data_IF_199177190763
#
_entry.id   IF_199177190763
#
_cell.length_a   1.000
_cell.length_b   1.000
_cell.length_c   1.000
_cell.angle_alpha   90.00
_cell.angle_beta   90.00
_cell.angle_gamma   90.00
#
_symmetry.space_group_name_H-M   'P 1'
#
loop_
_entity.id
_entity.type
_entity.pdbx_description
1 polymer ?
#
# COMPACT_ATOMS: atom_id res chain seq x y z
N UNK A 1 36.00 -18.34 0.83
CA UNK A 1 35.05 -17.79 1.08
C UNK A 1 34.73 -17.20 -0.20
N UNK A 2 33.47 -17.76 -0.61
CA UNK A 2 32.45 -16.98 -1.43
C UNK A 2 31.56 -16.87 -1.36
N UNK A 3 30.78 -15.33 -0.62
CA UNK A 3 29.22 -15.31 -0.34
C UNK A 3 28.43 -15.06 -1.06
N UNK A 4 28.06 -16.68 -1.54
CA UNK A 4 26.95 -16.11 -2.75
C UNK A 4 26.11 -15.93 -2.25
N UNK A 5 25.98 -14.08 -2.46
CA UNK A 5 24.54 -13.49 -2.38
C UNK A 5 23.78 -14.24 -2.96
N UNK A 6 22.49 -14.65 -1.79
CA UNK A 6 20.97 -15.77 -2.17
C UNK A 6 20.27 -14.83 -2.87
N UNK A 7 20.62 -14.29 -4.00
CA UNK A 7 19.56 -13.94 -4.46
C UNK A 7 17.71 -14.49 -4.29
N UNK A 8 17.38 -14.34 -3.18
CA UNK A 8 16.15 -14.85 -3.19
C UNK A 8 14.90 -14.57 -3.94
N UNK A 9 14.88 -15.31 -5.22
CA UNK A 9 13.17 -15.18 -6.35
C UNK A 9 11.97 -15.17 -4.66
N UNK A 10 12.11 -14.35 -4.21
CA UNK A 10 10.85 -14.12 -3.76
C UNK A 10 9.38 -14.99 -3.99
N UNK A 11 9.30 -15.39 -3.00
CA UNK A 11 8.27 -16.74 -3.69
C UNK A 11 6.67 -16.21 -3.56
N UNK A 12 5.85 -16.48 -4.45
CA UNK A 12 4.31 -15.58 -4.95
C UNK A 12 4.24 -15.36 -3.22
N UNK A 13 3.84 -16.32 -2.63
CA UNK A 13 3.52 -16.37 -1.24
C UNK A 13 3.91 -15.23 -0.53
N UNK A 14 4.98 -15.10 -0.20
CA UNK A 14 5.93 -14.04 0.40
C UNK A 14 5.33 -12.22 0.20
N UNK A 15 4.59 -12.70 -1.24
CA UNK A 15 4.48 -11.06 -1.73
C UNK A 15 3.26 -11.08 -1.35
N UNK A 16 2.09 -12.37 -1.34
CA UNK A 16 0.85 -12.07 -1.12
C UNK A 16 0.80 -11.63 0.67
N UNK A 17 1.66 -12.26 1.50
CA UNK A 17 1.68 -12.13 2.62
C UNK A 17 2.50 -10.38 2.93
N UNK A 18 3.49 -9.85 2.48
CA UNK A 18 3.88 -8.24 2.56
C UNK A 18 2.43 -7.79 2.43
N UNK A 19 1.75 -7.92 1.19
CA UNK A 19 0.93 -7.09 0.66
C UNK A 19 -0.23 -7.59 1.70
N UNK A 20 -0.76 -8.05 2.15
CA UNK A 20 -1.55 -8.84 3.05
C UNK A 20 -1.10 -7.89 4.89
N UNK A 21 -0.41 -8.03 5.00
CA UNK A 21 0.23 -7.24 6.07
C UNK A 21 0.11 -5.35 5.46
N UNK A 22 0.20 -5.01 4.64
CA UNK A 22 0.59 -3.95 4.34
C UNK A 22 -0.94 -3.24 4.36
N UNK A 23 -2.23 -4.22 3.78
CA UNK A 23 -3.53 -3.80 3.62
C UNK A 23 -4.05 -3.44 5.03
N UNK A 24 -3.26 -4.81 5.96
CA UNK A 24 -4.31 -4.29 7.37
C UNK A 24 -3.35 -3.42 8.19
N UNK A 25 -2.79 -3.06 7.85
CA UNK A 25 -2.00 -1.55 8.31
C UNK A 25 -2.74 -0.67 7.87
N UNK A 26 -2.85 -0.29 6.70
CA UNK A 26 -3.87 0.92 6.18
C UNK A 26 -5.43 0.96 5.88
N UNK A 27 -5.70 -0.18 6.19
CA UNK A 27 -7.29 -0.47 5.74
C UNK A 27 -8.36 0.32 6.64
N UNK A 28 -8.02 0.76 7.58
CA UNK A 28 -8.61 1.83 8.35
C UNK A 28 -8.59 3.56 8.05
N UNK A 29 -7.77 3.74 7.09
CA UNK A 29 -7.72 5.24 6.78
C UNK A 29 -8.05 4.92 5.26
N UNK A 30 -8.69 4.30 4.64
CA UNK A 30 -9.40 4.46 3.36
C UNK A 30 -10.76 3.16 3.21
N UNK A 31 -11.07 3.45 2.29
CA UNK A 31 -12.46 3.12 2.11
C UNK A 31 -12.54 1.47 1.58
N UNK A 32 -11.50 1.18 0.61
CA UNK A 32 -10.89 -0.62 0.38
C UNK A 32 -10.46 -0.25 -0.15
N UNK A 33 -8.92 -1.46 0.11
CA UNK A 33 -7.69 -1.77 -0.10
C UNK A 33 -7.46 -3.91 -0.65
N UNK A 34 -7.26 -3.97 -1.74
CA UNK A 34 -6.79 -5.49 -2.01
C UNK A 34 -6.22 -5.81 -2.94
N UNK A 35 -5.45 -6.91 -3.32
CA UNK A 35 -4.67 -7.46 -4.31
C UNK A 35 -6.09 -7.59 -5.52
N UNK A 36 -5.30 -6.77 -6.52
CA UNK A 36 -6.02 -7.22 -7.78
C UNK A 36 -5.89 -8.66 -8.03
N UNK A 37 -7.04 -9.61 -8.33
CA UNK A 37 -7.12 -10.76 -8.31
C UNK A 37 -7.22 -10.69 -10.44
N UNK A 38 -7.55 -10.12 -11.15
CA UNK A 38 -7.55 -10.26 -12.60
C UNK A 38 -6.08 -9.29 -13.46
N UNK A 39 -5.59 -8.73 -12.39
CA UNK A 39 -3.98 -8.46 -13.15
C UNK A 39 -3.13 -9.65 -12.63
N UNK A 40 -2.11 -9.78 -13.57
CA UNK A 40 -1.30 -11.33 -13.13
C UNK A 40 -0.02 -10.37 -12.72
N UNK A 41 -0.26 -11.30 -11.46
CA UNK A 41 0.56 -11.16 -10.17
C UNK A 41 1.76 -11.98 -10.46
N UNK A 42 3.08 -11.89 -10.37
CA UNK A 42 4.35 -12.40 -10.57
C UNK A 42 5.33 -12.00 -9.28
N UNK A 43 6.54 -12.82 -9.53
CA UNK A 43 7.11 -13.41 -8.06
C UNK A 43 7.92 -12.30 -7.82
N UNK A 44 8.25 -10.84 -8.80
CA UNK A 44 8.45 -9.59 -8.36
C UNK A 44 7.78 -8.73 -8.28
N UNK A 45 6.21 -8.29 -8.29
CA UNK A 45 5.34 -7.49 -7.73
C UNK A 45 3.96 -8.11 -7.83
N UNK A 46 3.24 -7.11 -7.42
CA UNK A 46 1.89 -7.29 -7.59
C UNK A 46 1.18 -6.63 -7.42
N UNK A 47 -0.13 -6.51 -7.79
CA UNK A 47 -1.22 -5.01 -8.40
C UNK A 47 -2.10 -5.01 -7.00
N UNK A 48 -2.47 -3.64 -6.40
CA UNK A 48 -3.46 -3.54 -4.97
C UNK A 48 -4.12 -2.60 -6.16
N UNK A 49 -5.56 -2.78 -5.92
CA UNK A 49 -6.56 -1.66 -6.44
C UNK A 49 -7.20 -0.92 -4.81
N UNK A 50 -7.13 0.94 -4.55
CA UNK A 50 -6.96 1.13 -3.61
C UNK A 50 -8.54 1.85 -3.88
N UNK A 51 -9.00 2.22 -2.67
CA UNK A 51 -10.32 3.42 -2.83
C UNK A 51 -10.03 4.40 -1.65
N UNK A 52 -9.98 5.55 -1.82
CA UNK A 52 -9.21 6.09 -0.83
C UNK A 52 -10.67 6.75 -0.30
N UNK A 53 -10.75 7.76 0.63
CA UNK A 53 -11.84 7.69 1.64
C UNK A 53 -12.99 8.85 1.26
N UNK A 54 -12.20 9.71 -0.08
CA UNK A 54 -13.02 10.52 -1.18
C UNK A 54 -13.07 9.67 -2.11
N UNK A 55 -13.41 8.35 -2.29
CA UNK A 55 -14.28 7.75 -3.07
C UNK A 55 -13.05 7.59 -4.20
N UNK A 56 -12.03 7.67 -4.45
CA UNK A 56 -10.78 7.80 -5.66
C UNK A 56 -10.19 6.63 -5.69
N UNK A 57 -10.52 5.88 -6.67
CA UNK A 57 -9.97 4.87 -7.10
C UNK A 57 -8.90 4.84 -7.50
N UNK A 58 -7.54 3.62 -7.59
CA UNK A 58 -6.25 3.62 -7.90
C UNK A 58 -6.19 2.12 -8.11
N UNK A 59 -5.07 2.17 -9.27
CA UNK A 59 -4.32 0.81 -9.50
C UNK A 59 -3.30 1.07 -9.13
N UNK A 60 -2.27 0.33 -8.07
CA UNK A 60 -1.10 0.37 -7.71
C UNK A 60 0.03 -1.00 -7.80
N UNK A 61 0.84 -0.66 -8.09
CA UNK A 61 2.10 -1.89 -8.37
C UNK A 61 2.81 -1.53 -7.18
N UNK A 62 2.86 -2.78 -6.48
CA UNK A 62 3.62 -2.87 -5.21
C UNK A 62 5.20 -3.99 -5.76
N UNK A 63 5.84 -3.47 -5.75
CA UNK A 63 7.09 -4.03 -6.00
C UNK A 63 8.75 -4.27 -4.84
N UNK A 64 9.71 -4.76 -5.10
CA UNK A 64 10.61 -3.93 -4.64
C UNK A 64 11.46 -2.27 -4.34
N UNK A 65 10.52 -1.95 -5.60
CA UNK A 65 10.51 -0.32 -5.72
C UNK A 65 10.25 0.42 -4.76
N UNK A 66 9.25 -0.69 -3.64
CA UNK A 66 7.90 0.14 -3.40
C UNK A 66 6.43 0.36 -3.86
N UNK A 67 6.00 1.22 -4.40
CA UNK A 67 4.82 1.51 -4.25
C UNK A 67 4.43 2.52 -5.15
N UNK A 68 3.79 2.08 -6.72
CA UNK A 68 3.82 3.11 -8.04
C UNK A 68 2.18 3.18 -8.44
N UNK A 69 1.79 3.91 -8.85
CA UNK A 69 0.63 4.41 -9.26
C UNK A 69 0.73 3.97 -10.82
N UNK A 70 -0.15 2.77 -10.96
CA UNK A 70 -0.05 2.39 -12.36
C UNK A 70 -1.73 2.68 -13.32
N UNK A 71 -2.62 3.32 -12.84
CA UNK A 71 -3.76 3.30 -12.82
C UNK A 71 -4.43 4.40 -12.12
N UNK A 72 -6.01 4.90 -12.57
CA UNK A 72 -6.70 5.97 -12.49
C UNK A 72 -7.80 5.26 -11.96
N UNK A 73 -7.75 3.68 -11.99
CA UNK A 73 -9.30 2.74 -12.25
C UNK A 73 -8.46 1.15 -11.69
N UNK A 74 -9.89 0.94 -10.89
CA UNK A 74 -9.09 -0.98 -10.80
C UNK A 74 -8.78 -1.69 -11.68
N UNK A 75 -7.99 -2.12 -11.06
CA UNK A 75 -7.34 -3.13 -12.37
C UNK A 75 -7.04 -2.61 -14.26
N UNK A 76 -7.02 -1.25 -13.80
CA UNK A 76 -6.42 -0.49 -14.92
C UNK A 76 -4.56 -0.38 -14.63
N UNK A 77 -3.77 -0.54 -15.79
CA UNK A 77 -2.39 -0.16 -15.81
C UNK A 77 -1.77 0.69 -17.11
N UNK A 78 -3.31 1.50 -17.72
CA UNK A 78 -2.65 2.39 -18.81
C UNK A 78 -1.85 4.03 -18.64
N UNK A 79 -1.79 4.12 -17.23
CA UNK A 79 -1.35 5.22 -16.97
C UNK A 79 -0.68 4.92 -16.23
N UNK A 80 0.94 4.80 -16.36
CA UNK A 80 1.59 4.24 -14.98
C UNK A 80 2.61 5.70 -15.07
N UNK A 81 2.70 6.04 -13.53
CA UNK A 81 3.50 6.89 -13.09
C UNK A 81 5.16 6.72 -12.56
N UNK A 82 5.91 7.85 -12.80
CA UNK A 82 7.54 7.69 -12.86
C UNK A 82 7.45 7.26 -11.07
N UNK A 83 6.67 8.33 -10.44
CA UNK A 83 6.53 8.28 -9.18
C UNK A 83 6.65 6.97 -8.12
N UNK A 84 7.75 6.90 -7.25
CA UNK A 84 7.83 5.43 -6.31
C UNK A 84 7.51 6.26 -4.95
N UNK A 85 6.81 5.13 -4.68
CA UNK A 85 6.95 5.56 -2.63
C UNK A 85 7.23 4.50 -2.37
N UNK A 86 8.11 5.14 -1.03
CA UNK A 86 8.83 3.81 -0.15
C UNK A 86 7.94 3.27 0.63
N UNK A 87 6.98 3.70 1.38
CA UNK A 87 5.84 3.37 2.06
C UNK A 87 4.22 3.65 1.70
N UNK A 88 3.79 2.90 1.98
CA UNK A 88 1.60 2.90 1.44
C UNK A 88 1.22 4.24 1.91
N UNK A 89 2.09 4.90 3.47
CA UNK A 89 1.69 5.89 4.46
C UNK A 89 1.90 7.27 3.36
N UNK A 90 3.03 7.28 2.42
CA UNK A 90 3.71 7.98 1.62
C UNK A 90 3.04 8.26 0.60
N UNK A 91 2.32 7.15 -0.10
CA UNK A 91 1.43 7.31 -1.38
C UNK A 91 -0.09 7.87 -0.87
N UNK A 92 -0.63 7.41 0.72
CA UNK A 92 -1.82 7.48 0.78
C UNK A 92 -2.04 9.38 1.02
N UNK A 93 -0.82 9.74 1.84
CA UNK A 93 -0.48 11.22 2.12
C UNK A 93 -0.62 12.18 1.17
N UNK A 94 -0.04 11.74 -0.33
CA UNK A 94 -0.28 12.19 -1.67
C UNK A 94 -1.55 11.68 -2.19
N UNK A 95 -2.20 10.70 -2.16
CA UNK A 95 -3.43 10.74 -2.82
C UNK A 95 -4.79 10.42 -2.24
N UNK A 96 -4.44 11.00 -0.95
CA UNK A 96 -5.76 11.15 -0.12
C UNK A 96 -6.17 11.85 0.75
N UNK A 97 -5.76 13.38 0.41
CA UNK A 97 -6.46 14.22 1.84
C UNK A 97 -7.04 13.98 3.07
N UNK A 98 -8.15 13.41 2.76
CA UNK A 98 -9.05 12.53 3.88
C UNK A 98 -7.72 11.55 4.91
N UNK A 99 -7.14 11.21 4.52
CA UNK A 99 -5.82 10.15 5.15
C UNK A 99 -4.89 10.71 5.93
N UNK A 100 -5.13 12.03 6.05
CA UNK A 100 -4.14 13.11 6.62
C UNK A 100 -4.98 13.06 7.83
N UNK A 101 -6.82 13.51 8.03
CA UNK A 101 -6.88 13.71 9.12
C UNK A 101 -7.47 12.64 9.51
N UNK A 102 -7.61 11.17 9.13
CA UNK A 102 -8.14 10.36 9.83
C UNK A 102 -7.18 9.52 10.67
N UNK A 103 -5.14 9.50 9.73
CA UNK A 103 -4.35 9.57 11.00
C UNK A 103 -4.36 10.78 11.82
N UNK A 104 -3.78 11.62 11.37
CA UNK A 104 -4.03 12.86 12.74
C UNK A 104 -5.10 12.55 13.58
N UNK A 105 -6.54 12.52 13.29
CA UNK A 105 -7.16 12.08 14.30
C UNK A 105 -6.95 10.61 15.45
N UNK A 106 -6.72 9.69 14.91
CA UNK A 106 -5.91 8.43 15.33
C UNK A 106 -4.94 9.00 16.27
N UNK A 107 -4.26 9.40 15.82
CA UNK A 107 -2.82 10.07 16.50
C UNK A 107 -3.25 10.63 17.98
N UNK A 108 -4.17 11.63 18.06
CA UNK A 108 -4.40 12.58 18.98
C UNK A 108 -5.38 11.43 19.65
N UNK A 109 -6.08 10.59 19.44
CA UNK A 109 -7.01 9.45 20.23
C UNK A 109 -6.14 8.05 20.68
N UNK A 110 -4.98 8.06 20.26
CA UNK A 110 -3.82 7.34 21.37
C UNK A 110 -3.43 8.55 22.30
N UNK A 111 -2.78 9.24 21.98
CA UNK A 111 -2.41 10.42 22.83
C UNK A 111 -3.61 10.74 23.89
N UNK A 112 -4.73 10.81 24.01
CA UNK A 112 -5.58 10.61 24.66
C UNK A 112 -5.72 9.89 25.98
N UNK A 113 -5.43 8.48 25.31
CA UNK A 113 -5.60 7.19 25.96
C UNK A 113 -4.41 7.20 26.94
N UNK A 114 -3.51 7.56 26.69
CA UNK A 114 -2.17 7.68 27.39
C UNK A 114 -2.75 8.67 28.12
N UNK A 115 -3.15 10.13 28.06
CA UNK A 115 -2.86 10.84 29.65
C UNK A 115 -4.11 10.84 30.41
N UNK A 116 -5.28 9.81 29.52
CA UNK A 116 -6.16 9.31 30.59
C UNK A 116 -5.66 7.69 31.66
N UNK A 117 -4.31 7.85 31.26
CA UNK A 117 -4.47 6.12 31.93
C UNK A 117 -3.06 6.73 33.03
N UNK A 118 -2.65 8.04 33.37
CA UNK A 118 -2.27 8.10 34.60
C UNK A 118 -3.39 9.07 35.94
#
# INVERSE_FOLDING_TARGET
>A
MKEEVNNKELDKDHWKLEAQTIINDVKQHVTDIKISEKLRNNNHFLYLNLITLEGLKFCIELSSAGFTIVGNEHDDTSKRESEHYETPYSLLNFVSPQYRDSFGNSLVYKLKQLSNSQ
#
